data_IF_772139032314
#
_entry.id   IF_772139032314
#
_cell.length_a   1.000
_cell.length_b   1.000
_cell.length_c   1.000
_cell.angle_alpha   90.00
_cell.angle_beta   90.00
_cell.angle_gamma   90.00
#
_symmetry.space_group_name_H-M   'P 1'
#
loop_
_entity.id
_entity.type
_entity.pdbx_description
1 polymer ?
#
# COMPACT_ATOMS: atom_id res chain seq x y z
N UNK A 1 9.38 8.14 -11.92
CA UNK A 1 8.49 8.34 -11.22
C UNK A 1 8.47 8.47 -9.51
N UNK A 2 8.56 9.61 -8.50
CA UNK A 2 9.11 9.61 -7.28
C UNK A 2 8.21 8.85 -6.62
N UNK A 3 8.41 8.41 -5.40
CA UNK A 3 8.07 7.42 -4.60
C UNK A 3 6.95 8.28 -4.11
N UNK A 4 6.69 9.54 -3.77
CA UNK A 4 5.66 10.10 -3.61
C UNK A 4 4.80 9.72 -4.44
N UNK A 5 4.28 9.91 -5.56
CA UNK A 5 3.44 10.19 -6.57
C UNK A 5 3.07 8.56 -6.32
N UNK A 6 3.42 7.38 -6.47
CA UNK A 6 3.08 5.98 -6.10
C UNK A 6 2.74 5.75 -4.69
N UNK A 7 3.11 6.52 -3.90
CA UNK A 7 2.36 6.50 -2.30
C UNK A 7 1.16 7.03 -2.32
N UNK A 8 0.67 8.27 -2.66
CA UNK A 8 -0.11 8.88 -2.74
C UNK A 8 -1.87 8.28 -3.52
N UNK A 9 -1.09 7.76 -4.85
CA UNK A 9 -2.01 6.55 -5.87
C UNK A 9 -2.26 5.07 -5.17
N UNK A 10 -1.66 4.97 -4.36
CA UNK A 10 -1.92 3.65 -3.75
C UNK A 10 -2.37 3.30 -2.32
N UNK A 11 -2.14 3.79 -1.50
CA UNK A 11 -2.63 4.42 -0.40
C UNK A 11 -4.53 4.00 -0.17
N UNK A 12 -5.09 4.18 -1.56
CA UNK A 12 -6.24 3.90 -1.29
C UNK A 12 -6.95 2.81 -0.55
N UNK A 13 -6.73 1.62 -0.32
CA UNK A 13 -7.01 0.49 0.60
C UNK A 13 -6.66 1.17 2.09
N UNK A 14 -5.51 1.74 1.73
CA UNK A 14 -5.44 1.83 4.09
C UNK A 14 -6.53 3.35 3.93
N UNK A 15 -7.08 3.97 3.08
CA UNK A 15 -7.79 5.05 3.35
C UNK A 15 -9.49 4.55 3.33
N UNK A 16 -9.78 3.66 2.65
CA UNK A 16 -10.78 2.88 3.09
C UNK A 16 -10.90 2.20 4.37
N UNK A 17 -9.69 1.51 4.72
CA UNK A 17 -9.81 0.72 6.13
C UNK A 17 -10.07 2.13 7.27
N UNK A 18 -9.26 3.24 7.29
CA UNK A 18 -8.93 4.83 7.95
C UNK A 18 -11.02 5.01 7.99
N UNK A 19 -11.44 5.23 7.10
CA UNK A 19 -12.96 5.52 6.73
C UNK A 19 -13.66 4.44 7.23
N UNK A 20 -13.67 3.16 7.44
CA UNK A 20 -14.51 2.04 8.15
C UNK A 20 -14.48 2.43 9.52
N UNK A 21 -13.09 2.60 9.94
CA UNK A 21 -12.71 2.69 11.98
C UNK A 21 -13.37 3.60 12.24
N UNK A 22 -13.23 4.80 11.04
CA UNK A 22 -13.30 5.95 11.66
C UNK A 22 -15.77 6.21 11.44
N UNK A 23 -15.93 5.45 10.72
CA UNK A 23 -17.37 5.67 10.87
C UNK A 23 -17.93 4.13 11.91
N UNK A 24 -17.57 3.12 11.87
CA UNK A 24 -17.61 2.44 13.33
C UNK A 24 -17.09 3.11 14.59
N UNK A 25 -16.40 3.92 14.88
CA UNK A 25 -16.21 4.84 16.04
C UNK A 25 -17.09 5.69 16.16
N UNK A 26 -17.84 6.51 15.25
CA UNK A 26 -19.03 7.52 15.27
C UNK A 26 -19.89 6.97 15.33
N UNK A 27 -20.45 5.35 14.81
CA UNK A 27 -21.69 4.69 15.43
C UNK A 27 -21.30 3.92 17.10
N UNK A 28 -19.84 4.08 17.25
CA UNK A 28 -20.36 3.82 18.89
C UNK A 28 -19.76 4.53 19.78
N UNK A 29 -20.35 5.91 18.84
CA UNK A 29 -19.87 6.70 20.03
C UNK A 29 -20.94 6.97 21.07
N UNK A 30 -19.83 7.33 22.52
CA UNK A 30 -20.56 6.92 23.87
C UNK A 30 -20.56 5.62 24.49
N UNK A 31 -20.20 4.40 23.33
CA UNK A 31 -20.01 2.86 23.93
C UNK A 31 -18.64 2.96 23.99
N UNK A 32 -19.07 1.73 24.89
CA UNK A 32 -17.13 0.99 25.51
C UNK A 32 -17.01 0.08 24.49
N UNK A 33 -17.77 -0.35 23.68
CA UNK A 33 -17.72 -1.83 22.80
C UNK A 33 -17.46 -1.27 21.31
N UNK A 34 -16.98 -1.68 20.66
CA UNK A 34 -17.10 -1.01 18.99
C UNK A 34 -17.09 -2.82 18.49
N UNK A 35 -18.44 -2.67 17.74
CA UNK A 35 -18.94 -3.96 17.36
C UNK A 35 -18.46 -4.44 15.85
N UNK A 36 -17.65 -4.79 15.47
CA UNK A 36 -17.22 -5.23 13.69
C UNK A 36 -17.54 -6.19 12.92
N UNK A 37 -17.95 -6.25 11.85
CA UNK A 37 -18.39 -7.43 11.55
C UNK A 37 -17.43 -8.20 10.88
N UNK A 38 -17.36 -9.45 10.93
CA UNK A 38 -16.11 -10.65 11.06
C UNK A 38 -15.91 -10.66 9.45
N UNK A 39 -16.86 -10.59 8.55
CA UNK A 39 -16.49 -10.69 6.87
C UNK A 39 -15.75 -9.35 6.22
N UNK A 40 -16.71 -8.28 6.93
CA UNK A 40 -16.58 -6.89 6.93
C UNK A 40 -14.54 -6.54 6.85
N UNK A 41 -14.36 -7.34 8.70
CA UNK A 41 -12.97 -7.16 8.72
C UNK A 41 -12.16 -8.15 7.62
N UNK A 42 -12.28 -9.72 7.79
CA UNK A 42 -11.72 -10.69 6.47
C UNK A 42 -11.66 -9.56 5.39
N UNK A 43 -12.73 -9.53 4.74
CA UNK A 43 -12.30 -8.66 3.41
C UNK A 43 -11.39 -7.49 3.39
N UNK A 44 -11.30 -6.75 4.56
CA UNK A 44 -10.46 -5.78 4.51
C UNK A 44 -9.08 -6.41 4.68
N UNK A 45 -8.75 -7.21 5.73
CA UNK A 45 -7.52 -7.72 5.74
C UNK A 45 -6.69 -8.54 3.96
N UNK A 46 -7.75 -8.79 3.70
CA UNK A 46 -7.51 -9.63 2.23
C UNK A 46 -7.21 -8.52 1.19
N UNK A 47 -7.70 -7.70 0.75
CA UNK A 47 -7.62 -6.73 0.35
C UNK A 47 -6.28 -5.71 1.15
N UNK A 48 -6.10 -5.12 1.71
CA UNK A 48 -4.59 -4.73 2.45
C UNK A 48 -3.46 -5.78 2.30
N UNK A 49 -3.44 -6.96 2.22
CA UNK A 49 -2.72 -8.34 2.05
C UNK A 49 -2.51 -8.03 0.66
N UNK A 50 -3.39 -8.08 -0.68
CA UNK A 50 -2.96 -8.17 -1.74
C UNK A 50 -1.80 -6.96 -1.92
N UNK A 51 -2.66 -5.47 -1.54
CA UNK A 51 -1.68 -4.41 -1.40
C UNK A 51 -0.70 -4.84 -0.97
N UNK A 52 -0.01 -5.31 -0.03
CA UNK A 52 0.97 -5.64 0.37
C UNK A 52 1.98 -6.10 -0.46
N UNK A 53 1.42 -7.23 -1.19
CA UNK A 53 1.88 -8.10 -2.24
C UNK A 53 2.51 -7.12 -3.43
N UNK A 54 1.18 -6.61 -3.89
CA UNK A 54 1.74 -5.48 -5.26
C UNK A 54 2.66 -4.16 -5.26
N UNK A 55 2.93 -4.13 -3.83
CA UNK A 55 3.66 -3.02 -3.98
C UNK A 55 4.94 -3.45 -2.94
N UNK A 56 5.63 -4.52 -2.60
CA UNK A 56 6.52 -5.75 -3.00
C UNK A 56 6.88 -5.64 -4.07
N UNK A 57 6.02 -6.38 -5.18
CA UNK A 57 6.76 -6.63 -6.09
C UNK A 57 6.97 -5.26 -7.02
N UNK A 58 6.37 -4.42 -6.80
CA UNK A 58 6.37 -3.07 -7.71
C UNK A 58 7.82 -2.26 -6.97
N UNK A 59 8.01 -2.63 -5.38
CA UNK A 59 9.14 -2.01 -5.19
C UNK A 59 10.40 -2.66 -5.21
N UNK A 60 10.36 -3.89 -5.63
CA UNK A 60 11.29 -5.01 -6.13
C UNK A 60 11.74 -4.59 -7.75
N UNK A 61 10.58 -4.70 -8.81
CA UNK A 61 10.88 -3.78 -10.44
C UNK A 61 11.31 -2.70 -10.41
N UNK A 62 11.14 -1.54 -9.11
CA UNK A 62 11.76 -0.34 -9.57
C UNK A 62 13.27 -0.42 -9.24
N UNK A 63 13.72 -1.73 -8.10
CA UNK A 63 15.42 -1.29 -7.66
C UNK A 63 16.07 -1.96 -8.53
N UNK A 64 15.36 -2.92 -9.23
CA UNK A 64 15.91 -3.71 -11.02
C UNK A 64 16.12 -2.75 -11.73
N UNK A 65 15.11 -1.94 -11.76
CA UNK A 65 15.33 -1.11 -13.23
C UNK A 65 16.58 0.37 -12.45
N UNK A 66 16.53 0.59 -11.60
CA UNK A 66 17.52 1.49 -11.36
C UNK A 66 19.22 0.87 -11.15
N UNK A 67 19.08 -0.68 -10.72
CA UNK A 67 20.59 -1.34 -10.47
C UNK A 67 20.58 -1.66 -12.24
N UNK A 68 19.93 -2.09 -12.98
CA UNK A 68 19.90 -1.72 -14.98
C UNK A 68 20.88 -0.49 -15.64
N UNK A 69 19.80 0.47 -15.14
CA UNK A 69 20.75 1.63 -15.33
C UNK A 69 22.20 2.18 -15.22
N UNK A 70 21.99 1.99 -13.61
CA UNK A 70 23.41 2.04 -13.20
C UNK A 70 24.54 1.33 -13.93
N UNK A 71 24.26 0.29 -14.23
CA UNK A 71 25.37 -0.68 -14.86
C UNK A 71 25.43 -0.23 -16.46
N UNK A 72 24.21 0.39 -17.04
CA UNK A 72 24.18 0.58 -18.63
C UNK A 72 24.98 1.74 -18.60
N UNK A 73 24.98 2.63 -17.42
CA UNK A 73 25.74 3.81 -17.26
C UNK A 73 27.11 3.68 -17.02
N UNK A 74 27.61 2.66 -15.94
CA UNK A 74 28.98 1.93 -16.00
C UNK A 74 30.08 1.67 -17.25
N UNK A 75 29.10 0.75 -18.28
CA UNK A 75 29.54 0.27 -19.18
C UNK A 75 29.90 1.12 -20.39
N UNK A 76 29.53 2.46 -20.37
CA UNK A 76 29.70 3.36 -21.62
C UNK A 76 31.12 3.99 -21.50
N UNK A 77 31.78 3.65 -20.35
CA UNK A 77 32.83 4.40 -20.33
C UNK A 77 34.32 3.75 -20.86
N UNK A 78 34.16 2.64 -21.12
CA UNK A 78 35.50 1.77 -21.48
C UNK A 78 35.45 1.58 -23.15
N UNK A 79 35.56 2.19 -23.96
CA UNK A 79 35.34 2.25 -25.51
C UNK A 79 36.41 2.93 -26.46
#
# INVERSE_FOLDING_TARGET
MEMGKFVDRRLHPVRILLGLMNHEMELARGENTITLDREVVRSLIETVSLFVEDFEVSNRAMRDQQQKKFAQAGGAKVG
#
